data_IF_488189018097
#
_entry.id   IF_488189018097
#
_cell.length_a   1.000
_cell.length_b   1.000
_cell.length_c   1.000
_cell.angle_alpha   90.00
_cell.angle_beta   90.00
_cell.angle_gamma   90.00
#
_symmetry.space_group_name_H-M   'P 1'
#
loop_
_entity.id
_entity.type
_entity.pdbx_description
1 polymer ?
#
# COMPACT_ATOMS: atom_id res chain seq x y z
N UNK A 1 -0.47 33.13 -26.51
CA UNK A 1 0.34 34.09 -25.38
C UNK A 1 -0.60 34.03 -24.45
N UNK A 2 -2.04 33.67 -24.10
CA UNK A 2 -3.05 33.73 -23.24
C UNK A 2 -2.77 32.51 -22.83
N UNK A 3 -2.82 31.63 -23.58
CA UNK A 3 -2.44 30.02 -23.18
C UNK A 3 -1.39 29.42 -22.54
N UNK A 4 -0.37 29.95 -23.02
CA UNK A 4 1.28 30.08 -22.22
C UNK A 4 1.39 30.36 -21.33
N UNK A 5 0.14 31.45 -20.50
CA UNK A 5 0.46 32.23 -19.05
C UNK A 5 -0.06 31.43 -18.24
N UNK A 6 -1.69 31.09 -18.92
CA UNK A 6 -2.90 29.93 -18.06
C UNK A 6 -2.08 29.08 -17.98
N UNK A 7 -1.42 27.98 -18.80
CA UNK A 7 -0.65 26.88 -18.47
C UNK A 7 0.61 27.37 -17.33
N UNK A 8 1.52 28.13 -17.61
CA UNK A 8 2.30 29.22 -16.60
C UNK A 8 2.03 28.97 -14.92
N UNK A 9 0.71 29.46 -14.72
CA UNK A 9 0.26 29.96 -13.93
C UNK A 9 -0.37 28.39 -13.22
N UNK A 10 -1.06 27.78 -13.59
CA UNK A 10 -1.60 26.35 -13.57
C UNK A 10 -0.06 25.41 -12.64
N UNK A 11 1.33 25.16 -14.04
CA UNK A 11 2.18 24.91 -12.99
C UNK A 11 2.84 25.09 -11.99
N UNK A 12 2.73 26.54 -12.17
CA UNK A 12 3.08 27.53 -10.57
C UNK A 12 2.48 27.04 -9.36
N UNK A 13 1.42 26.93 -9.69
CA UNK A 13 0.29 27.01 -8.29
C UNK A 13 -0.05 25.38 -8.36
N UNK A 14 0.56 24.72 -9.08
CA UNK A 14 0.66 23.21 -8.81
C UNK A 14 1.99 22.79 -8.14
N UNK A 15 3.00 23.14 -8.20
CA UNK A 15 4.47 23.45 -7.87
C UNK A 15 4.01 23.89 -6.19
N UNK A 16 3.40 25.40 -6.07
CA UNK A 16 3.25 25.68 -4.39
C UNK A 16 2.94 24.85 -3.74
N UNK A 17 1.43 24.74 -4.18
CA UNK A 17 0.61 23.63 -3.38
C UNK A 17 1.16 22.40 -3.40
N UNK A 18 1.71 21.63 -3.95
CA UNK A 18 2.42 20.27 -3.78
C UNK A 18 3.73 20.30 -3.12
N UNK A 19 4.93 20.71 -3.09
CA UNK A 19 5.85 21.40 -2.47
C UNK A 19 5.62 21.90 -1.14
N UNK A 20 4.42 22.76 -1.25
CA UNK A 20 4.13 23.53 0.64
C UNK A 20 3.37 21.77 1.03
N UNK A 21 2.58 21.31 1.05
CA UNK A 21 2.25 20.24 1.54
C UNK A 21 3.20 19.13 1.94
N UNK A 22 4.65 18.83 1.04
CA UNK A 22 5.23 18.14 1.17
C UNK A 22 6.79 18.22 2.31
N UNK A 23 6.79 19.40 2.09
CA UNK A 23 7.63 20.30 3.18
C UNK A 23 7.38 19.97 4.67
N UNK A 24 5.74 20.36 5.06
CA UNK A 24 4.94 20.32 5.58
C UNK A 24 4.31 18.87 6.62
N UNK A 25 4.48 17.47 5.49
CA UNK A 25 3.98 16.65 6.04
C UNK A 25 5.08 15.89 6.77
N UNK A 26 6.05 16.44 7.74
CA UNK A 26 6.49 15.92 8.65
C UNK A 26 6.32 16.13 9.75
N UNK A 27 5.64 17.52 9.95
CA UNK A 27 4.68 18.55 11.59
C UNK A 27 4.13 17.67 11.79
N UNK A 28 3.58 17.82 13.31
CA UNK A 28 2.51 17.12 14.10
C UNK A 28 1.43 17.69 13.52
N UNK A 29 0.25 16.69 13.84
CA UNK A 29 -0.94 16.46 12.77
C UNK A 29 -1.51 18.35 13.05
N UNK A 30 -2.01 18.79 14.41
CA UNK A 30 -2.01 20.07 14.72
C UNK A 30 -1.13 21.55 13.91
N UNK A 31 0.05 21.18 13.59
CA UNK A 31 1.14 21.98 12.59
C UNK A 31 0.52 21.74 11.40
N UNK A 32 0.87 20.67 10.81
CA UNK A 32 0.28 20.40 9.02
C UNK A 32 -0.99 20.80 9.03
N UNK A 33 -1.90 20.36 9.69
CA UNK A 33 -3.37 20.81 9.73
C UNK A 33 -3.79 22.45 9.26
N UNK A 34 -2.81 22.91 10.34
CA UNK A 34 -2.95 24.64 10.30
C UNK A 34 -2.49 25.28 8.82
N UNK A 35 -1.75 24.37 8.43
CA UNK A 35 -0.87 25.19 7.08
C UNK A 35 -1.84 24.96 5.70
N UNK A 36 -2.51 23.81 5.99
CA UNK A 36 -3.20 23.14 4.69
C UNK A 36 -4.39 24.35 4.11
N UNK A 37 -5.28 24.91 4.92
CA UNK A 37 -5.98 25.97 4.46
C UNK A 37 -5.66 27.05 3.30
N UNK A 38 -4.42 27.69 3.64
CA UNK A 38 -3.37 28.47 3.23
C UNK A 38 -3.41 27.86 1.59
N UNK A 39 -2.59 27.13 1.64
CA UNK A 39 -1.82 25.98 0.28
C UNK A 39 -3.17 25.72 -0.58
N UNK A 40 -4.44 24.99 -0.01
CA UNK A 40 -5.37 24.43 -0.94
C UNK A 40 -6.36 25.88 -1.27
N UNK A 41 -6.10 27.12 -0.35
CA UNK A 41 -6.80 28.03 -1.48
C UNK A 41 -6.41 28.65 -2.75
N UNK A 42 -5.05 27.94 -2.71
CA UNK A 42 -4.31 28.54 -4.44
C UNK A 42 -4.70 27.80 -5.36
N UNK A 43 -5.67 26.81 -4.93
CA UNK A 43 -6.46 25.72 -6.41
C UNK A 43 -7.12 26.39 -6.67
N UNK A 44 -7.68 27.33 -5.97
CA UNK A 44 -9.00 28.74 -6.47
C UNK A 44 -8.50 29.33 -7.61
N UNK A 45 -6.79 29.56 -8.00
CA UNK A 45 -6.28 30.02 -8.93
C UNK A 45 -6.58 29.29 -10.09
N UNK A 46 -6.59 27.89 -10.20
CA UNK A 46 -6.38 27.05 -11.40
C UNK A 46 -8.11 27.28 -12.22
N UNK A 47 -8.57 27.72 -12.79
CA UNK A 47 -9.59 28.32 -13.78
C UNK A 47 -10.46 26.74 -14.17
N UNK A 48 -9.87 25.56 -14.55
CA UNK A 48 -9.93 24.58 -15.06
C UNK A 48 -10.39 23.50 -14.08
N UNK A 49 -11.60 22.95 -13.29
CA UNK A 49 -11.79 22.32 -12.55
C UNK A 49 -11.15 20.96 -12.82
N UNK A 50 -11.45 20.42 -13.63
CA UNK A 50 -11.27 19.40 -13.75
C UNK A 50 -9.60 18.96 -13.60
N UNK A 51 -8.45 19.74 -13.77
CA UNK A 51 -7.48 19.88 -13.36
C UNK A 51 -7.16 20.04 -11.73
N UNK A 52 -7.70 21.24 -11.17
CA UNK A 52 -8.29 21.20 -9.68
C UNK A 52 -8.63 20.06 -9.06
N UNK A 53 -9.40 19.61 -9.26
CA UNK A 53 -9.45 18.25 -8.83
C UNK A 53 -8.87 17.03 -8.84
N UNK A 54 -7.99 16.93 -9.78
CA UNK A 54 -6.91 16.35 -10.04
C UNK A 54 -5.78 16.40 -9.07
N UNK A 55 -5.69 18.01 -9.32
CA UNK A 55 -4.59 17.44 -8.26
C UNK A 55 -5.33 17.60 -6.54
N UNK A 56 -6.09 18.11 -6.50
CA UNK A 56 -7.08 17.78 -4.99
C UNK A 56 -6.52 16.48 -4.48
N UNK A 57 -7.30 15.44 -5.67
CA UNK A 57 -7.22 14.27 -5.06
C UNK A 57 -6.02 13.56 -5.11
N UNK A 58 -5.09 13.83 -5.95
CA UNK A 58 -3.51 13.29 -5.89
C UNK A 58 -2.81 13.86 -4.56
N UNK A 59 -3.07 15.15 -3.72
CA UNK A 59 -2.91 15.94 -2.69
C UNK A 59 -3.66 15.28 -1.59
N UNK A 60 -4.69 14.69 -1.34
CA UNK A 60 -5.64 13.84 -0.49
C UNK A 60 -4.74 12.41 -0.40
N UNK A 61 -4.67 11.76 -1.73
CA UNK A 61 -4.46 10.43 -1.39
C UNK A 61 -2.83 10.41 -1.14
N UNK A 62 -2.17 11.27 -1.08
CA UNK A 62 -0.72 11.67 -0.60
C UNK A 62 -0.74 11.42 0.56
N UNK A 63 -1.37 12.81 1.52
CA UNK A 63 -1.83 12.89 3.03
C UNK A 63 -1.96 11.73 3.35
N UNK A 64 -3.46 11.20 3.27
CA UNK A 64 -3.52 9.70 3.72
C UNK A 64 -2.94 8.56 3.97
N UNK A 65 -2.25 8.44 2.70
CA UNK A 65 -0.45 7.63 2.44
C UNK A 65 0.50 8.11 4.01
N UNK A 66 0.57 9.00 4.04
CA UNK A 66 1.62 9.62 5.20
C UNK A 66 1.03 9.69 6.08
N UNK A 67 -0.16 9.81 6.61
CA UNK A 67 -0.81 10.45 7.58
C UNK A 67 -2.07 9.71 7.97
N UNK A 68 -2.73 9.17 9.39
CA UNK A 68 -3.51 8.84 10.06
C UNK A 68 -4.45 10.18 10.11
N UNK A 69 -4.89 11.11 9.01
CA UNK A 69 -5.79 12.20 9.51
C UNK A 69 -6.89 11.33 9.07
N UNK A 70 -8.10 11.81 9.66
CA UNK A 70 -9.82 11.59 9.28
C UNK A 70 -10.11 12.26 8.57
N UNK A 71 -11.17 11.58 7.56
CA UNK A 71 -11.65 12.43 6.91
C UNK A 71 -12.55 13.73 7.18
N UNK A 72 -12.82 14.11 8.28
CA UNK A 72 -13.86 14.82 9.12
C UNK A 72 -12.66 16.13 9.01
N UNK A 73 -11.12 16.39 9.20
CA UNK A 73 -10.50 16.59 9.40
C UNK A 73 -10.24 17.63 8.52
N UNK A 74 -10.17 17.20 6.97
CA UNK A 74 -9.60 17.35 5.88
C UNK A 74 -11.04 17.90 4.97
N UNK A 75 -12.02 17.61 5.57
CA UNK A 75 -13.34 18.49 5.20
C UNK A 75 -13.70 19.80 6.22
N UNK A 76 -13.14 19.93 6.86
CA UNK A 76 -13.01 21.17 8.19
C UNK A 76 -12.16 22.12 6.95
N UNK A 77 -11.07 21.56 6.49
CA UNK A 77 -9.81 22.06 5.94
C UNK A 77 -10.43 23.01 4.57
N UNK A 78 -10.76 21.20 3.96
CA UNK A 78 -11.77 22.19 2.67
C UNK A 78 -12.80 23.06 2.45
N UNK A 79 -13.56 23.34 3.87
CA UNK A 79 -14.48 24.47 3.82
C UNK A 79 -13.74 25.71 4.18
N UNK A 80 -13.12 25.83 5.03
CA UNK A 80 -12.00 26.90 5.64
C UNK A 80 -11.18 27.53 4.06
N UNK A 81 -10.40 26.27 3.28
CA UNK A 81 -9.95 26.63 1.98
C UNK A 81 -11.21 27.22 0.49
N UNK A 82 -12.40 27.73 0.71
CA UNK A 82 -13.78 27.53 -0.03
C UNK A 82 -13.58 26.83 -0.56
N UNK A 83 -13.53 25.33 -0.47
CA UNK A 83 -13.35 23.94 -1.19
C UNK A 83 -14.47 23.14 -1.27
N UNK A 84 -15.40 23.40 -0.24
CA UNK A 84 -16.17 22.82 0.48
C UNK A 84 -17.14 21.60 -0.63
N UNK A 85 -17.18 21.96 -1.91
CA UNK A 85 -18.22 21.41 -2.90
C UNK A 85 -17.17 20.33 -3.09
N UNK A 86 -15.78 20.12 -2.74
CA UNK A 86 -14.89 18.99 -2.93
C UNK A 86 -14.98 17.97 -2.15
N UNK A 87 -15.57 18.07 -0.98
CA UNK A 87 -15.78 17.23 0.87
C UNK A 87 -16.00 15.95 0.24
N UNK A 88 -16.54 14.95 -0.71
CA UNK A 88 -16.72 13.77 -0.86
C UNK A 88 -15.65 13.44 -1.52
N UNK A 89 -14.38 14.12 -1.91
CA UNK A 89 -13.04 13.25 -2.81
C UNK A 89 -12.27 12.96 -1.05
N UNK A 90 -12.58 13.74 -0.46
CA UNK A 90 -12.17 13.52 1.44
C UNK A 90 -12.72 11.85 1.33
N UNK A 91 -13.64 11.64 1.00
CA UNK A 91 -14.24 9.87 1.03
C UNK A 91 -13.77 9.30 0.29
N UNK A 92 -14.53 9.42 -0.72
CA UNK A 92 -14.21 8.53 -1.63
C UNK A 92 -12.22 8.04 -2.13
N UNK A 93 -11.59 9.51 -1.03
CA UNK A 93 -10.20 8.74 -1.19
C UNK A 93 -9.88 7.45 -0.34
N UNK A 94 -10.27 8.04 0.71
CA UNK A 94 -10.04 7.50 2.11
C UNK A 94 -10.25 5.92 1.74
N UNK A 95 -11.96 5.24 1.52
CA UNK A 95 -12.39 4.52 0.91
C UNK A 95 -11.38 3.86 0.48
N UNK A 96 -11.04 3.98 -1.17
CA UNK A 96 -10.13 3.98 -2.10
C UNK A 96 -8.87 3.23 -1.60
N UNK A 97 -8.37 4.30 -0.56
CA UNK A 97 -6.98 3.68 -0.20
C UNK A 97 -7.47 2.32 1.04
N UNK A 98 -8.72 2.30 1.64
CA UNK A 98 -8.98 1.05 2.31
C UNK A 98 -8.83 -0.19 1.25
N UNK A 99 -10.19 -0.01 0.48
CA UNK A 99 -9.76 -1.27 -0.40
C UNK A 99 -8.59 -1.73 -1.05
N UNK A 100 -8.07 -0.97 -1.98
CA UNK A 100 -6.23 -1.17 -1.95
C UNK A 100 -5.38 -1.61 -0.85
N UNK A 101 -5.62 -1.36 0.37
CA UNK A 101 -4.89 -2.06 1.51
C UNK A 101 -5.70 -3.54 1.55
N UNK A 102 -6.67 -3.69 1.52
CA UNK A 102 -7.41 -4.84 2.05
C UNK A 102 -7.30 -5.96 1.34
N UNK A 103 -7.48 -5.14 -0.69
CA UNK A 103 -6.98 -6.29 -1.36
C UNK A 103 -5.43 -6.92 -1.51
N UNK A 104 -4.78 -5.81 -1.14
CA UNK A 104 -3.22 -6.13 -0.68
C UNK A 104 -3.06 -7.22 -0.01
N UNK A 105 -3.41 -6.91 1.01
CA UNK A 105 -3.78 -7.46 2.38
C UNK A 105 -3.19 -9.56 1.92
N UNK A 106 -5.17 -9.43 1.54
CA UNK A 106 -5.77 -10.67 0.95
C UNK A 106 -4.80 -11.59 0.32
N UNK A 107 -4.27 -10.06 -1.14
CA UNK A 107 -3.82 -11.09 -1.92
C UNK A 107 -2.34 -11.50 -1.47
N UNK A 108 -1.62 -10.86 -0.86
CA UNK A 108 -0.63 -11.53 -0.03
C UNK A 108 -0.48 -12.79 1.01
N UNK A 109 -1.70 -12.39 1.89
CA UNK A 109 -2.18 -13.50 2.57
C UNK A 109 -2.11 -14.56 1.81
N UNK A 110 -2.94 -14.86 0.42
CA UNK A 110 -3.31 -15.95 -0.32
C UNK A 110 -2.01 -16.51 -0.58
N UNK A 111 -1.22 -15.82 -1.07
CA UNK A 111 0.77 -16.26 -1.83
C UNK A 111 1.59 -17.31 -0.94
N UNK A 112 1.10 -16.31 0.84
CA UNK A 112 1.99 -16.72 1.43
C UNK A 112 1.20 -18.20 1.53
N UNK A 113 0.39 -18.23 2.01
CA UNK A 113 -0.50 -19.81 2.42
C UNK A 113 -0.33 -20.53 1.26
N UNK A 114 -0.47 -20.14 0.47
CA UNK A 114 -0.40 -21.08 -1.16
C UNK A 114 1.01 -21.37 -0.79
N UNK A 115 2.32 -20.61 -1.13
CA UNK A 115 3.86 -21.24 -1.19
C UNK A 115 3.95 -21.85 0.19
N UNK A 116 3.67 -21.91 1.27
CA UNK A 116 3.58 -22.32 2.55
C UNK A 116 3.24 -23.75 2.41
N UNK A 117 1.68 -23.84 1.51
CA UNK A 117 0.70 -25.48 1.76
C UNK A 117 1.69 -26.12 0.92
N UNK A 118 2.18 -25.32 -0.34
CA UNK A 118 3.30 -26.46 -1.79
C UNK A 118 4.20 -26.82 -0.98
N UNK A 119 5.20 -25.70 -0.01
CA UNK A 119 6.61 -26.30 0.69
C UNK A 119 6.01 -27.59 1.36
N UNK A 120 5.27 -27.42 2.40
CA UNK A 120 4.77 -28.34 3.12
C UNK A 120 4.41 -29.57 2.83
N UNK A 121 3.43 -29.78 1.64
CA UNK A 121 3.21 -30.30 1.01
C UNK A 121 3.97 -31.49 0.12
N UNK A 122 4.81 -30.60 -0.04
CA UNK A 122 5.97 -31.25 -0.96
C UNK A 122 7.33 -32.31 -0.35
N UNK A 123 7.34 -31.52 1.41
CA UNK A 123 8.52 -31.93 1.99
C UNK A 123 7.22 -33.03 2.81
N UNK A 124 5.97 -33.19 3.04
CA UNK A 124 5.19 -34.47 3.90
C UNK A 124 6.00 -35.58 2.74
N UNK A 125 5.48 -34.91 1.39
CA UNK A 125 5.32 -35.98 0.11
C UNK A 125 6.93 -36.80 0.19
N UNK A 126 7.76 -36.14 0.09
CA UNK A 126 9.07 -36.42 0.17
C UNK A 126 9.37 -37.44 1.61
N UNK A 127 9.13 -37.24 2.85
CA UNK A 127 8.95 -37.78 3.82
C UNK A 127 8.24 -39.23 3.62
N UNK A 128 7.03 -39.28 3.25
CA UNK A 128 6.36 -40.67 2.82
C UNK A 128 7.02 -41.59 2.09
N UNK A 129 7.53 -41.02 0.98
CA UNK A 129 8.30 -41.60 -0.01
C UNK A 129 9.32 -42.20 0.58
N UNK A 130 10.45 -41.66 1.79
CA UNK A 130 11.28 -41.95 1.79
C UNK A 130 11.11 -43.34 3.26
N UNK A 131 9.97 -43.08 3.86
CA UNK A 131 9.27 -44.06 4.87
C UNK A 131 9.02 -45.80 3.74
N UNK A 132 8.05 -45.25 2.35
CA UNK A 132 7.94 -46.38 1.26
C UNK A 132 9.24 -47.06 0.70
N UNK A 133 10.38 -45.99 0.82
CA UNK A 133 12.31 -46.78 -0.13
C UNK A 133 12.20 -47.60 1.47
N UNK A 134 12.39 -47.01 2.28
CA UNK A 134 12.81 -47.89 3.59
C UNK A 134 12.46 -49.38 3.86
N UNK A 135 10.97 -49.31 3.82
CA UNK A 135 10.44 -50.28 3.64
C UNK A 135 10.31 -51.48 2.68
N UNK A 136 10.65 -50.64 1.53
CA UNK A 136 10.86 -51.70 0.29
C UNK A 136 12.65 -52.07 0.36
N UNK A 137 13.08 -51.75 0.96
CA UNK A 137 14.72 -52.45 1.51
C UNK A 137 15.51 -51.82 0.85
N UNK A 138 15.26 -50.63 0.41
CA UNK A 138 16.45 -49.16 -0.31
C UNK A 138 16.78 -49.03 1.48
N UNK A 139 18.28 -49.22 1.05
CA UNK A 139 19.44 -48.47 2.15
C UNK A 139 19.31 -47.01 2.64
N UNK A 140 19.43 -46.83 3.85
CA UNK A 140 19.57 -45.33 4.39
C UNK A 140 19.98 -44.49 3.75
N UNK A 141 21.32 -44.81 3.26
CA UNK A 141 22.12 -43.94 2.57
C UNK A 141 21.69 -43.36 1.38
N UNK A 142 21.31 -44.17 0.54
CA UNK A 142 20.77 -44.03 -0.59
C UNK A 142 19.37 -43.12 -0.41
N UNK A 143 18.33 -43.23 0.61
CA UNK A 143 17.40 -42.77 0.87
C UNK A 143 17.90 -40.82 1.20
N UNK A 144 18.79 -41.22 2.16
CA UNK A 144 19.27 -39.52 2.20
C UNK A 144 19.62 -39.11 1.20
N UNK A 145 20.07 -39.70 0.40
CA UNK A 145 21.07 -38.88 -1.29
C UNK A 145 20.07 -38.41 -2.23
N UNK A 146 18.27 -39.77 -2.08
CA UNK A 146 17.87 -38.92 -2.89
C UNK A 146 16.64 -37.95 -2.60
N UNK A 147 16.72 -38.01 -0.90
CA UNK A 147 15.88 -37.48 -0.31
C UNK A 147 16.14 -36.21 -0.14
N UNK A 148 17.44 -35.84 0.01
CA UNK A 148 17.94 -34.87 0.53
C UNK A 148 17.99 -34.45 1.94
N UNK A 149 17.73 -35.46 3.00
CA UNK A 149 16.97 -35.68 3.98
C UNK A 149 18.35 -35.64 4.92
N UNK A 150 17.89 -35.57 6.62
CA UNK A 150 19.16 -35.55 7.42
C UNK A 150 18.79 -36.62 8.10
N UNK A 151 18.98 -37.77 8.49
CA UNK A 151 18.63 -39.00 9.33
C UNK A 151 18.30 -38.31 10.53
N UNK A 152 18.62 -37.47 11.19
CA UNK A 152 17.81 -36.42 12.16
C UNK A 152 16.40 -36.43 11.49
N UNK A 153 16.42 -35.52 10.33
CA UNK A 153 15.48 -35.37 10.17
C UNK A 153 13.94 -36.79 10.10
N UNK A 154 14.56 -37.69 9.46
CA UNK A 154 13.95 -39.23 9.29
C UNK A 154 13.30 -39.26 10.99
N UNK A 155 14.47 -39.41 11.86
CA UNK A 155 13.84 -39.49 13.03
C UNK A 155 12.98 -38.63 13.81
N UNK A 156 13.09 -37.25 13.52
CA UNK A 156 12.13 -36.23 13.95
C UNK A 156 10.88 -36.29 13.33
N UNK A 157 10.47 -37.13 12.39
CA UNK A 157 9.47 -37.47 11.59
C UNK A 157 9.00 -39.11 11.70
N UNK A 158 9.74 -39.81 13.12
CA UNK A 158 8.94 -40.83 13.31
C UNK A 158 9.24 -42.19 12.00
N UNK A 159 10.70 -41.69 10.94
CA UNK A 159 10.34 -42.35 9.79
C UNK A 159 11.68 -43.66 10.07
N UNK A 160 11.93 -43.43 11.16
CA UNK A 160 13.20 -44.13 11.31
C UNK A 160 13.44 -44.26 13.14
#
# INVERSE_FOLDING_TARGET
MKEVELKKKLESITFQVTLGVVQKIREGDLEFVSHLPGLFSLLLGIEEESKRVAILRKLLLYIYWARDLKPTELKRVLAISKLEQYEELTMTTAERLISEGIEKGVQQGIERGIEKGIKQGVEKGKLEDAGEMLKKGIDLKTVLEITGFSEKTLKENGIL
#
